data_IF_487247524882
#
_entry.id   IF_487247524882
#
_cell.length_a   1.000
_cell.length_b   1.000
_cell.length_c   1.000
_cell.angle_alpha   90.00
_cell.angle_beta   90.00
_cell.angle_gamma   90.00
#
_symmetry.space_group_name_H-M   'P 1'
#
loop_
_entity.id
_entity.type
_entity.pdbx_description
1 polymer ?
#
# COMPACT_ATOMS: atom_id res chain seq x y z
N UNK A 1 -1.61 16.86 -7.65
CA UNK A 1 -1.42 16.60 -6.05
C UNK A 1 -2.14 17.65 -5.46
N UNK A 2 -3.20 16.80 -4.57
CA UNK A 2 -4.12 17.14 -3.50
C UNK A 2 -3.49 17.08 -2.24
N UNK A 3 -2.97 18.15 -1.46
CA UNK A 3 -2.29 18.24 -0.40
C UNK A 3 -2.88 17.18 0.73
N UNK A 4 -4.40 17.36 0.96
CA UNK A 4 -4.80 16.80 1.72
C UNK A 4 -4.59 15.28 1.39
N UNK A 5 -5.08 14.62 0.31
CA UNK A 5 -4.80 13.24 0.30
C UNK A 5 -3.46 12.93 0.09
N UNK A 6 -2.39 13.85 -0.46
CA UNK A 6 -0.84 13.49 0.66
C UNK A 6 -0.61 13.59 2.01
N UNK A 7 -1.21 13.94 2.51
CA UNK A 7 -0.72 14.22 4.08
C UNK A 7 -1.11 13.12 4.96
N UNK A 8 -2.80 12.33 4.46
CA UNK A 8 -3.29 11.47 5.33
C UNK A 8 -2.86 10.25 4.68
N UNK A 9 -2.37 9.83 3.23
CA UNK A 9 -1.73 8.47 3.29
C UNK A 9 -0.63 9.06 3.69
N UNK A 10 0.27 9.76 3.89
CA UNK A 10 1.53 9.76 4.35
C UNK A 10 1.26 9.22 6.19
N UNK A 11 0.29 9.89 6.68
CA UNK A 11 0.38 9.64 8.25
C UNK A 11 -0.61 8.08 8.36
N UNK A 12 -1.52 7.86 7.58
CA UNK A 12 -2.28 6.64 7.65
C UNK A 12 -0.96 5.71 7.40
N UNK A 13 -0.16 5.64 6.76
CA UNK A 13 0.50 4.42 6.68
C UNK A 13 2.11 4.59 6.86
N UNK A 14 2.26 5.67 8.08
CA UNK A 14 3.11 5.93 8.59
C UNK A 14 3.67 4.88 9.72
N UNK A 15 4.52 4.18 9.15
CA UNK A 15 4.43 3.05 10.83
C UNK A 15 5.96 2.98 11.47
N UNK A 16 6.11 2.95 12.95
CA UNK A 16 7.43 2.87 13.57
C UNK A 16 7.84 1.41 13.80
N UNK A 17 7.42 0.81 13.41
CA UNK A 17 7.32 -1.21 13.46
C UNK A 17 7.58 -1.45 12.54
N UNK A 18 8.59 -2.94 12.43
CA UNK A 18 9.41 -3.33 10.96
C UNK A 18 7.80 -3.45 10.27
N UNK A 19 8.15 -3.49 9.04
CA UNK A 19 6.81 -3.52 7.81
C UNK A 19 7.58 -3.56 6.70
N UNK A 20 6.49 -3.80 5.38
CA UNK A 20 6.63 -4.59 4.40
C UNK A 20 6.06 -3.31 3.62
N UNK A 21 6.81 -2.91 2.48
CA UNK A 21 6.16 -2.17 1.68
C UNK A 21 5.65 -2.64 0.53
N UNK A 22 4.16 -2.46 0.41
CA UNK A 22 3.45 -3.20 -0.61
C UNK A 22 3.32 -2.10 -2.01
N UNK A 23 3.46 -0.75 -1.86
CA UNK A 23 3.20 -0.10 -3.50
C UNK A 23 3.33 1.34 -2.85
N UNK A 24 2.38 2.25 -3.54
CA UNK A 24 2.36 3.65 -3.39
C UNK A 24 0.97 3.92 -3.21
N UNK A 25 0.48 5.12 -3.26
CA UNK A 25 -0.76 5.31 -3.77
C UNK A 25 -1.59 6.25 -4.36
N UNK A 26 -2.28 5.77 -5.19
CA UNK A 26 -2.95 6.33 -6.28
C UNK A 26 -4.12 6.95 -5.98
N UNK A 27 -4.56 8.24 -6.92
CA UNK A 27 -5.77 8.96 -6.79
C UNK A 27 -6.27 9.85 -7.94
N UNK A 28 -6.92 8.95 -8.99
CA UNK A 28 -7.55 8.70 -10.07
C UNK A 28 -6.12 8.30 -11.00
N UNK A 29 -5.29 9.18 -11.57
CA UNK A 29 -4.43 8.85 -12.46
C UNK A 29 -2.86 9.59 -12.28
N UNK A 30 -3.28 10.04 -10.98
CA UNK A 30 -2.00 10.65 -10.14
C UNK A 30 -1.58 9.86 -8.98
N UNK A 31 -0.04 8.98 -9.23
CA UNK A 31 0.81 8.18 -8.52
C UNK A 31 1.69 9.17 -7.08
N UNK A 32 1.59 8.79 -6.12
CA UNK A 32 2.60 9.41 -4.61
C UNK A 32 3.63 8.43 -4.71
N UNK A 33 4.89 8.91 -5.58
CA UNK A 33 5.69 8.09 -6.19
C UNK A 33 6.80 7.95 -4.61
N UNK A 34 6.68 8.77 -3.34
CA UNK A 34 7.34 9.82 -2.06
C UNK A 34 6.85 8.73 -1.15
N UNK A 35 5.33 8.27 -0.92
CA UNK A 35 4.61 8.20 -0.27
C UNK A 35 4.45 6.41 -0.10
N UNK A 36 4.60 5.26 0.85
CA UNK A 36 4.42 4.24 0.88
C UNK A 36 3.70 3.71 1.67
N UNK A 37 2.98 2.97 0.79
CA UNK A 37 1.45 2.12 1.65
C UNK A 37 2.62 1.08 1.92
N UNK A 38 2.59 0.57 3.19
CA UNK A 38 3.10 -0.63 3.87
C UNK A 38 2.12 -1.35 5.23
N UNK A 39 2.97 -2.37 5.05
CA UNK A 39 2.32 -3.34 6.60
C UNK A 39 2.43 -3.77 7.55
N UNK A 40 2.41 -3.44 8.69
CA UNK A 40 3.17 -3.79 9.94
C UNK A 40 3.80 -5.90 9.63
N UNK A 41 4.61 -5.66 9.86
CA UNK A 41 4.77 -7.51 9.63
C UNK A 41 4.27 -8.67 10.64
N UNK A 42 3.80 -8.11 12.29
CA UNK A 42 3.18 -8.61 12.35
C UNK A 42 1.94 -8.75 12.46
N UNK A 43 0.95 -8.44 11.16
CA UNK A 43 -0.03 -8.40 10.36
C UNK A 43 0.32 -9.46 9.45
N UNK A 44 0.96 -9.63 9.31
CA UNK A 44 1.54 -11.48 8.66
C UNK A 44 1.24 -12.40 8.92
N UNK A 45 0.98 -12.41 10.17
CA UNK A 45 0.29 -13.84 10.84
C UNK A 45 -0.56 -14.04 10.78
N UNK A 46 -1.98 -12.65 10.40
CA UNK A 46 -3.05 -13.05 10.26
C UNK A 46 -3.43 -13.37 8.88
N UNK A 47 -4.59 -14.24 8.37
CA UNK A 47 -5.02 -14.42 6.97
C UNK A 47 -5.33 -13.25 6.37
N UNK A 48 -4.61 -13.01 5.09
CA UNK A 48 -4.94 -12.46 4.32
C UNK A 48 -5.57 -13.03 2.81
N UNK A 49 -6.39 -12.31 1.93
CA UNK A 49 -7.09 -12.10 0.61
C UNK A 49 -6.31 -12.04 -0.45
N UNK A 50 -5.42 -12.00 -1.04
CA UNK A 50 -5.36 -11.69 -2.61
C UNK A 50 -6.76 -11.93 -3.97
N UNK A 51 -7.31 -11.17 -4.03
CA UNK A 51 -8.37 -11.71 -5.39
C UNK A 51 -8.39 -10.72 -6.12
N UNK A 52 -8.34 -11.33 -7.67
CA UNK A 52 -8.43 -10.64 -9.18
C UNK A 52 -8.54 -11.21 -10.22
N UNK A 53 -9.09 -11.27 -11.66
CA UNK A 53 -8.94 -12.03 -12.63
C UNK A 53 -8.02 -12.58 -12.63
N UNK A 54 -8.08 -13.02 -13.68
CA UNK A 54 -7.10 -13.59 -14.50
C UNK A 54 -6.08 -12.15 -15.10
N UNK A 55 -4.74 -12.32 -15.43
CA UNK A 55 -3.71 -11.26 -15.64
C UNK A 55 -3.74 -9.91 -15.23
N UNK A 56 -4.33 -9.98 -13.69
CA UNK A 56 -4.18 -8.98 -12.66
C UNK A 56 -2.92 -8.95 -12.37
N UNK A 57 -1.88 -9.27 -12.33
CA UNK A 57 -1.29 -9.63 -11.35
C UNK A 57 -0.64 -10.24 -9.93
N UNK A 58 -1.85 -10.83 -9.48
CA UNK A 58 -1.55 -11.83 -8.42
C UNK A 58 -0.61 -12.66 -8.38
N UNK A 59 0.04 -13.16 -9.02
CA UNK A 59 1.11 -14.27 -9.12
C UNK A 59 2.29 -13.36 -9.06
N UNK A 60 2.44 -11.99 -9.47
CA UNK A 60 3.19 -10.93 -9.44
C UNK A 60 3.64 -10.03 -8.12
N UNK A 61 2.49 -9.78 -7.25
CA UNK A 61 2.33 -9.24 -5.95
C UNK A 61 2.62 -10.31 -4.70
N UNK A 62 2.65 -11.81 -5.26
CA UNK A 62 3.10 -12.33 -4.07
C UNK A 62 4.48 -13.00 -4.10
#
# INVERSE_FOLDING_TARGET
MDTTFRKDMAAGYALDEPAIVLGSPLLGDEVLPDVRVQVALAMLNRHALIAGATGTGKTKTL
#
